data_IF_261930040147
#
_entry.id   IF_261930040147
#
_cell.length_a   1.000
_cell.length_b   1.000
_cell.length_c   1.000
_cell.angle_alpha   90.00
_cell.angle_beta   90.00
_cell.angle_gamma   90.00
#
_symmetry.space_group_name_H-M   'P 1'
#
loop_
_entity.id
_entity.type
_entity.pdbx_description
1 polymer ?
#
# COMPACT_ATOMS: atom_id res chain seq x y z
N UNK A 1 -44.96 -61.78 -42.00
CA UNK A 1 -44.36 -61.62 -40.45
C UNK A 1 -44.19 -60.15 -40.46
N UNK A 2 -44.72 -59.85 -39.33
CA UNK A 2 -44.56 -58.52 -38.96
C UNK A 2 -44.02 -57.75 -39.10
N UNK A 3 -43.70 -56.06 -40.33
CA UNK A 3 -43.13 -54.76 -40.19
C UNK A 3 -42.78 -54.74 -39.06
N UNK A 4 -41.66 -54.46 -38.34
CA UNK A 4 -41.03 -54.06 -37.30
C UNK A 4 -41.00 -52.34 -37.63
N UNK A 5 -42.05 -52.30 -36.11
CA UNK A 5 -41.69 -50.92 -35.78
C UNK A 5 -40.82 -49.70 -35.71
N UNK A 6 -39.64 -49.59 -36.86
CA UNK A 6 -38.52 -48.89 -36.94
C UNK A 6 -39.05 -47.23 -37.11
N UNK A 7 -39.83 -46.73 -37.52
CA UNK A 7 -40.79 -45.24 -37.52
C UNK A 7 -40.60 -44.85 -35.84
N UNK A 8 -41.03 -45.67 -34.31
CA UNK A 8 -40.59 -44.89 -33.23
C UNK A 8 -39.10 -44.56 -32.92
N UNK A 9 -38.32 -45.65 -33.45
CA UNK A 9 -36.94 -45.60 -33.24
C UNK A 9 -36.25 -44.69 -34.04
N UNK A 10 -36.49 -43.90 -35.14
CA UNK A 10 -36.26 -42.83 -35.52
C UNK A 10 -36.79 -41.75 -35.33
N UNK A 11 -38.09 -41.44 -34.63
CA UNK A 11 -38.24 -40.72 -34.12
C UNK A 11 -38.00 -40.04 -33.25
N UNK A 12 -37.32 -40.89 -31.94
CA UNK A 12 -36.74 -41.03 -31.09
C UNK A 12 -35.61 -40.54 -31.13
N UNK A 13 -34.87 -41.07 -32.02
CA UNK A 13 -33.48 -40.49 -32.24
C UNK A 13 -33.57 -39.49 -32.94
N UNK A 14 -34.24 -38.88 -33.49
CA UNK A 14 -34.69 -37.19 -34.26
C UNK A 14 -34.92 -36.47 -33.22
N UNK A 15 -35.92 -36.74 -32.27
CA UNK A 15 -35.74 -36.42 -30.90
C UNK A 15 -34.66 -36.21 -30.15
N UNK A 16 -33.76 -37.13 -29.89
CA UNK A 16 -32.58 -37.09 -28.96
C UNK A 16 -31.69 -36.24 -29.31
N UNK A 17 -31.68 -36.11 -30.78
CA UNK A 17 -30.39 -35.31 -31.90
C UNK A 17 -31.59 -33.80 -31.60
N UNK A 18 -32.47 -33.93 -31.99
CA UNK A 18 -32.80 -32.08 -31.75
C UNK A 18 -32.51 -31.48 -30.48
N UNK A 19 -32.54 -32.31 -29.13
CA UNK A 19 -32.01 -32.01 -27.90
C UNK A 19 -30.83 -31.69 -27.40
N UNK A 20 -29.94 -32.26 -28.13
CA UNK A 20 -28.60 -32.51 -28.20
C UNK A 20 -28.39 -31.02 -28.75
N UNK A 21 -28.69 -31.01 -30.03
CA UNK A 21 -28.63 -29.59 -30.97
C UNK A 21 -28.82 -28.29 -30.01
N UNK A 22 -30.00 -28.60 -29.52
CA UNK A 22 -30.58 -27.44 -28.65
C UNK A 22 -29.65 -27.15 -27.33
N UNK A 23 -29.49 -28.31 -26.73
CA UNK A 23 -28.46 -28.20 -25.29
C UNK A 23 -27.13 -27.64 -26.01
N UNK A 24 -26.80 -28.00 -27.27
CA UNK A 24 -25.29 -27.76 -27.31
C UNK A 24 -25.37 -26.10 -27.77
N UNK A 25 -26.48 -25.46 -28.60
CA UNK A 25 -26.40 -24.11 -28.78
C UNK A 25 -26.56 -23.81 -27.87
N UNK A 26 -27.46 -23.83 -26.84
CA UNK A 26 -27.27 -23.07 -25.90
C UNK A 26 -25.87 -22.54 -24.78
N UNK A 27 -24.88 -23.68 -24.80
CA UNK A 27 -23.75 -24.27 -23.77
C UNK A 27 -22.40 -23.37 -25.01
N UNK A 28 -22.68 -23.44 -26.08
CA UNK A 28 -21.98 -22.75 -26.97
C UNK A 28 -22.29 -21.10 -27.18
N UNK A 29 -23.56 -20.74 -26.72
CA UNK A 29 -24.15 -18.95 -26.47
C UNK A 29 -23.53 -18.91 -25.63
N UNK A 30 -23.83 -19.90 -24.55
CA UNK A 30 -23.32 -19.42 -22.89
C UNK A 30 -21.74 -18.95 -22.91
N UNK A 31 -21.01 -19.93 -23.79
CA UNK A 31 -19.60 -19.92 -23.55
C UNK A 31 -19.10 -18.87 -24.45
N UNK A 32 -19.21 -18.18 -25.35
CA UNK A 32 -19.49 -17.03 -26.29
C UNK A 32 -19.75 -15.40 -25.51
N UNK A 33 -20.44 -15.96 -24.74
CA UNK A 33 -21.58 -14.69 -23.95
C UNK A 33 -20.37 -14.77 -22.52
N UNK A 34 -19.94 -15.71 -22.04
CA UNK A 34 -19.10 -15.45 -21.08
C UNK A 34 -17.49 -15.01 -21.54
N UNK A 35 -16.85 -15.55 -22.57
CA UNK A 35 -15.81 -15.24 -23.53
C UNK A 35 -15.55 -13.75 -24.10
N UNK A 36 -16.85 -13.23 -24.43
CA UNK A 36 -16.66 -11.47 -24.71
C UNK A 36 -17.59 -11.03 -23.80
N UNK A 37 -17.85 -11.33 -22.31
CA UNK A 37 -18.23 -10.69 -21.30
C UNK A 37 -17.27 -9.59 -20.90
N UNK A 38 -17.49 -8.48 -20.75
CA UNK A 38 -16.60 -7.31 -19.73
C UNK A 38 -16.55 -7.43 -18.61
N UNK A 39 -15.64 -7.34 -17.75
CA UNK A 39 -14.64 -7.51 -16.63
C UNK A 39 -15.92 -6.81 -15.85
N UNK A 40 -16.75 -7.64 -14.78
CA UNK A 40 -17.98 -7.29 -14.22
C UNK A 40 -16.96 -6.47 -13.09
N UNK A 41 -17.79 -5.59 -12.26
CA UNK A 41 -17.42 -4.39 -11.14
C UNK A 41 -16.15 -5.25 -10.21
N UNK A 42 -16.93 -6.81 -9.71
CA UNK A 42 -16.00 -7.41 -8.44
C UNK A 42 -14.69 -7.79 -9.06
N UNK A 43 -14.80 -8.37 -10.56
CA UNK A 43 -13.17 -8.29 -10.93
C UNK A 43 -12.60 -7.13 -11.09
N UNK A 44 -13.18 -5.82 -11.53
CA UNK A 44 -12.20 -4.41 -11.46
C UNK A 44 -12.09 -4.36 -10.53
N UNK A 45 -12.37 -4.65 -9.17
CA UNK A 45 -12.29 -4.27 -7.54
C UNK A 45 -10.56 -4.96 -7.56
N UNK A 46 -10.89 -6.37 -7.54
CA UNK A 46 -10.06 -7.41 -7.37
C UNK A 46 -8.79 -7.03 -7.95
N UNK A 47 -9.06 -6.40 -9.52
CA UNK A 47 -7.94 -6.55 -9.95
C UNK A 47 -6.75 -4.79 -9.75
N UNK A 48 -7.89 -4.35 -9.71
CA UNK A 48 -7.13 -2.62 -8.92
C UNK A 48 -6.63 -2.82 -7.19
N UNK A 49 -7.21 -4.07 -6.45
CA UNK A 49 -6.46 -3.79 -5.65
C UNK A 49 -5.13 -4.24 -5.37
N UNK A 50 -5.07 -5.91 -6.65
CA UNK A 50 -3.94 -6.84 -6.72
C UNK A 50 -2.94 -5.05 -6.81
N UNK A 51 -3.09 -4.64 -8.11
CA UNK A 51 -2.15 -3.64 -8.86
C UNK A 51 -1.77 -2.89 -7.79
N UNK A 52 -2.90 -2.30 -6.68
CA UNK A 52 -2.69 -1.02 -5.40
C UNK A 52 -1.49 -2.21 -4.63
N UNK A 53 -1.48 -3.25 -4.46
CA UNK A 53 -0.69 -3.76 -3.86
C UNK A 53 0.71 -4.20 -3.88
N UNK A 54 0.86 -4.19 -5.38
CA UNK A 54 2.44 -4.70 -6.15
C UNK A 54 3.02 -3.34 -6.47
N UNK A 55 2.60 -2.17 -6.08
CA UNK A 55 2.66 -0.39 -6.03
C UNK A 55 4.40 -0.29 -5.94
N UNK A 56 4.58 -0.58 -4.39
CA UNK A 56 6.15 -0.54 -3.23
C UNK A 56 6.97 -1.68 -4.48
N UNK A 57 6.75 -2.74 -5.10
CA UNK A 57 7.78 -3.43 -6.19
C UNK A 57 7.72 -2.51 -7.00
N UNK A 58 6.63 -2.41 -7.96
CA UNK A 58 6.24 -1.63 -9.25
C UNK A 58 6.95 -0.28 -9.67
N UNK A 59 7.19 0.52 -8.75
CA UNK A 59 7.00 1.96 -9.04
C UNK A 59 8.64 2.65 -8.47
N UNK A 60 8.64 3.46 -9.54
CA UNK A 60 10.02 4.17 -9.24
C UNK A 60 9.96 4.58 -7.69
N UNK A 61 10.95 4.31 -7.01
CA UNK A 61 11.03 4.56 -5.28
C UNK A 61 11.00 6.61 -5.18
N UNK A 62 11.53 7.08 -6.29
CA UNK A 62 11.01 8.24 -6.23
C UNK A 62 9.84 8.53 -6.70
N UNK A 63 8.52 7.86 -7.09
CA UNK A 63 7.14 8.37 -7.13
C UNK A 63 6.73 7.63 -5.68
N UNK A 64 6.93 6.64 -5.10
CA UNK A 64 6.22 6.22 -3.71
C UNK A 64 6.91 7.67 -2.91
N UNK A 65 8.20 8.28 -2.67
CA UNK A 65 8.92 9.16 -1.64
C UNK A 65 9.31 9.87 -2.72
N UNK A 66 8.46 11.52 -3.36
CA UNK A 66 8.69 12.21 -4.27
C UNK A 66 10.26 13.40 -3.69
N UNK A 67 10.82 14.15 -3.97
CA UNK A 67 11.96 14.93 -3.52
C UNK A 67 11.70 15.81 -2.98
N UNK A 68 10.07 16.08 -2.28
CA UNK A 68 10.04 17.57 -1.47
C UNK A 68 8.03 16.81 -1.16
N UNK A 69 7.64 16.94 0.18
CA UNK A 69 6.48 16.79 0.43
C UNK A 69 6.05 18.28 0.74
N UNK A 70 4.31 18.23 0.98
CA UNK A 70 4.62 19.63 1.30
C UNK A 70 3.75 19.60 2.56
N UNK A 71 3.66 20.34 3.53
CA UNK A 71 3.13 20.40 4.71
C UNK A 71 2.46 21.70 5.22
N UNK A 72 1.83 21.76 6.38
CA UNK A 72 1.30 22.72 6.60
C UNK A 72 1.95 23.08 8.37
N UNK A 73 2.31 24.58 8.55
CA UNK A 73 3.74 24.47 9.14
C UNK A 73 3.08 25.35 10.91
N UNK A 74 3.19 24.53 11.93
CA UNK A 74 2.71 24.92 13.38
C UNK A 74 2.33 26.27 13.30
N UNK A 75 3.23 27.02 12.55
CA UNK A 75 3.09 29.02 12.74
C UNK A 75 2.26 29.28 11.67
N UNK A 76 1.44 28.41 11.02
CA UNK A 76 0.63 28.71 10.02
C UNK A 76 1.70 29.22 8.63
N UNK A 77 0.59 28.60 7.47
CA UNK A 77 1.29 28.66 6.24
C UNK A 77 2.24 27.16 5.43
N UNK A 78 2.47 27.21 4.47
CA UNK A 78 2.61 25.87 3.82
C UNK A 78 4.32 26.15 3.56
N UNK A 79 4.63 24.87 3.89
CA UNK A 79 6.38 24.42 3.66
C UNK A 79 6.74 22.93 3.22
N UNK A 80 7.67 22.84 2.60
CA UNK A 80 8.06 21.95 1.72
C UNK A 80 9.35 21.15 2.88
N UNK A 81 8.91 19.97 3.07
CA UNK A 81 10.02 18.64 3.55
C UNK A 81 10.43 18.32 2.58
N UNK A 82 12.16 18.67 2.21
CA UNK A 82 13.31 18.21 0.89
C UNK A 82 13.38 16.17 1.64
N UNK A 83 13.56 15.42 0.65
CA UNK A 83 13.84 14.08 1.14
C UNK A 83 15.81 13.92 1.43
N UNK A 84 15.90 13.85 1.79
CA UNK A 84 17.46 13.46 2.49
C UNK A 84 18.39 12.61 1.85
N UNK A 85 17.60 11.37 1.17
CA UNK A 85 17.90 9.88 1.21
C UNK A 85 16.64 8.66 1.49
N UNK A 86 16.81 7.80 0.24
CA UNK A 86 16.00 6.69 0.86
C UNK A 86 16.92 5.53 0.74
N UNK A 87 16.55 4.53 1.69
CA UNK A 87 17.10 3.25 2.18
C UNK A 87 16.58 2.06 0.89
N UNK A 88 18.01 1.55 0.77
CA UNK A 88 17.85 0.39 -0.37
C UNK A 88 17.83 -0.80 0.43
N UNK A 89 17.72 -0.20 1.26
CA UNK A 89 17.19 -2.11 2.13
C UNK A 89 15.39 -1.81 2.43
N UNK A 90 14.95 -3.15 2.36
CA UNK A 90 13.57 -3.54 2.47
C UNK A 90 12.86 -4.24 3.53
N UNK A 91 14.08 -4.92 4.11
CA UNK A 91 13.62 -5.64 5.05
C UNK A 91 12.88 -5.47 6.23
N UNK A 92 12.17 -6.45 6.35
CA UNK A 92 10.42 -5.80 7.47
C UNK A 92 11.24 -5.62 8.82
N UNK A 93 12.40 -6.69 9.29
CA UNK A 93 12.66 -6.98 10.49
C UNK A 93 13.78 -5.74 10.90
N UNK A 94 14.53 -4.77 10.17
CA UNK A 94 15.31 -4.44 10.54
C UNK A 94 14.76 -2.79 10.25
N UNK A 95 13.57 -2.41 9.96
CA UNK A 95 12.99 -1.07 9.38
C UNK A 95 11.95 -0.81 10.85
N UNK A 96 11.78 -1.80 11.70
CA UNK A 96 10.68 -1.64 13.03
C UNK A 96 11.31 -1.79 14.35
N UNK A 97 11.30 -1.51 15.25
CA UNK A 97 11.40 -2.13 16.67
C UNK A 97 11.10 -3.40 17.30
N UNK A 98 11.85 -3.94 17.87
CA UNK A 98 11.88 -5.48 17.92
C UNK A 98 10.04 -5.86 18.76
N UNK A 99 9.79 -4.87 19.30
CA UNK A 99 8.42 -5.64 19.71
C UNK A 99 7.21 -5.70 18.65
N UNK A 100 7.11 -5.07 17.32
CA UNK A 100 6.21 -5.05 16.20
C UNK A 100 6.54 -6.27 15.16
N UNK A 101 8.01 -6.62 15.17
CA UNK A 101 8.31 -7.58 14.37
C UNK A 101 7.63 -9.03 13.95
N UNK A 102 7.32 -9.08 15.40
CA UNK A 102 6.51 -10.79 15.53
C UNK A 102 4.95 -10.37 14.41
N UNK A 103 4.13 -9.31 15.14
CA UNK A 103 3.10 -9.05 14.49
C UNK A 103 3.21 -8.62 12.95
N UNK A 104 3.94 -8.15 12.36
CA UNK A 104 4.76 -7.84 10.80
C UNK A 104 4.50 -9.15 10.46
N UNK A 105 5.94 -9.57 10.75
CA UNK A 105 5.83 -11.32 10.45
C UNK A 105 4.88 -11.99 9.75
N UNK A 106 3.55 -11.64 11.19
CA UNK A 106 1.97 -13.01 11.48
C UNK A 106 1.15 -12.13 10.18
N UNK A 107 1.33 -11.01 9.89
CA UNK A 107 0.73 -10.39 9.06
C UNK A 107 1.28 -10.88 7.60
N UNK A 108 2.04 -10.68 7.13
CA UNK A 108 2.49 -11.13 6.22
C UNK A 108 3.64 -9.97 5.80
N UNK A 109 4.22 -9.22 6.12
CA UNK A 109 4.91 -8.09 5.94
C UNK A 109 5.59 -8.72 4.51
N UNK A 110 5.61 -8.01 3.47
CA UNK A 110 6.19 -8.21 2.46
C UNK A 110 7.95 -7.61 2.45
N UNK A 111 7.53 -5.67 2.45
CA UNK A 111 8.67 -5.16 2.14
C UNK A 111 8.31 -4.01 3.75
N UNK A 112 9.49 -3.59 3.78
CA UNK A 112 9.47 -1.94 4.36
C UNK A 112 10.33 -0.72 3.51
N UNK A 113 9.77 0.21 3.31
CA UNK A 113 10.80 0.94 2.06
C UNK A 113 10.57 2.41 2.71
N UNK A 114 12.21 2.86 3.25
CA UNK A 114 12.06 3.96 4.01
C UNK A 114 12.66 5.44 3.36
N UNK A 115 12.01 6.47 3.50
CA UNK A 115 12.87 7.33 3.49
C UNK A 115 13.30 8.50 4.36
N UNK A 116 13.85 9.32 4.17
CA UNK A 116 14.23 10.53 5.29
C UNK A 116 14.02 12.11 4.71
N UNK A 117 13.07 12.66 5.04
CA UNK A 117 12.99 13.93 5.46
C UNK A 117 13.10 15.18 6.21
N UNK A 118 13.69 16.38 5.52
CA UNK A 118 14.31 17.46 6.90
C UNK A 118 12.63 18.46 6.02
N UNK A 119 13.00 18.90 7.43
CA UNK A 119 11.80 19.89 7.36
C UNK A 119 12.21 21.66 6.70
N UNK A 120 11.40 22.49 6.35
CA UNK A 120 12.09 23.71 5.57
C UNK A 120 12.35 24.59 6.59
N UNK A 121 12.57 24.41 7.82
CA UNK A 121 13.16 24.99 8.63
C UNK A 121 14.55 24.26 9.34
N UNK A 122 14.75 23.27 8.61
CA UNK A 122 15.49 22.55 9.15
C UNK A 122 16.18 21.58 10.43
N UNK A 123 15.23 21.84 11.01
CA UNK A 123 14.94 21.86 12.71
C UNK A 123 14.77 19.88 13.44
N UNK A 124 14.00 19.80 11.77
CA UNK A 124 12.71 18.45 12.24
C UNK A 124 13.47 17.37 10.94
N UNK A 125 13.57 16.25 11.49
CA UNK A 125 13.78 14.95 10.68
C UNK A 125 12.44 13.88 10.93
N UNK A 126 12.13 13.73 9.79
CA UNK A 126 11.32 12.62 9.64
C UNK A 126 11.57 11.53 8.67
N UNK A 127 11.94 10.46 9.31
CA UNK A 127 11.74 9.18 8.63
C UNK A 127 10.55 8.81 8.53
N UNK A 128 9.89 8.21 7.54
CA UNK A 128 9.08 7.82 6.59
C UNK A 128 9.05 6.51 6.39
N UNK A 129 7.91 5.73 6.78
CA UNK A 129 8.59 4.04 6.27
C UNK A 129 7.37 3.44 5.43
N UNK A 130 6.72 2.50 4.56
CA UNK A 130 6.31 2.02 3.69
C UNK A 130 5.91 0.86 3.97
N UNK A 131 4.78 -0.22 4.66
CA UNK A 131 5.06 -1.84 5.01
C UNK A 131 3.77 -2.01 4.13
N UNK A 132 4.38 -2.74 3.73
CA UNK A 132 3.44 -3.78 2.32
C UNK A 132 3.24 -4.82 3.16
N UNK A 133 1.98 -5.07 2.59
CA UNK A 133 1.58 -6.36 3.09
C UNK A 133 0.47 -6.96 2.23
N UNK A 134 0.15 -8.75 1.79
CA UNK A 134 -0.72 -9.05 0.74
C UNK A 134 -2.13 -8.43 0.74
N UNK A 135 -2.60 -8.02 1.98
CA UNK A 135 -4.01 -6.85 1.58
C UNK A 135 -4.49 -6.45 2.73
N UNK A 136 -5.69 -5.52 2.65
CA UNK A 136 -5.54 -4.71 3.79
C UNK A 136 -5.91 -4.88 5.19
N UNK A 137 -6.39 -6.49 5.06
CA UNK A 137 -6.82 -6.87 5.84
C UNK A 137 -5.58 -7.25 7.24
N UNK A 138 -4.51 -7.81 6.33
CA UNK A 138 -3.62 -8.40 6.74
C UNK A 138 -2.67 -6.76 7.47
N UNK A 139 -3.11 -5.69 7.00
CA UNK A 139 -2.10 -4.47 7.12
C UNK A 139 -3.18 -4.02 8.33
N UNK A 140 -4.51 -4.13 8.46
CA UNK A 140 -4.74 -3.58 9.76
C UNK A 140 -4.61 -4.74 10.86
N UNK A 141 -3.87 -6.10 10.66
CA UNK A 141 -3.86 -6.92 12.14
C UNK A 141 -2.54 -6.12 12.16
N UNK A 142 -1.78 -6.34 11.17
CA UNK A 142 -0.15 -5.30 11.80
C UNK A 142 -0.34 -4.13 12.43
N UNK A 143 -1.02 -3.27 11.98
CA UNK A 143 -1.87 -2.18 13.18
C UNK A 143 -1.70 -2.10 14.46
N UNK A 144 -2.14 -3.15 14.78
CA UNK A 144 -2.46 -2.95 16.11
C UNK A 144 -0.79 -3.44 17.05
N UNK A 145 0.21 -3.26 16.00
CA UNK A 145 1.24 -3.64 16.88
C UNK A 145 2.11 -2.69 17.28
N UNK A 146 1.43 -0.85 17.03
CA UNK A 146 1.67 0.26 17.39
C UNK A 146 0.95 1.21 18.06
N UNK A 147 1.05 2.19 19.01
CA UNK A 147 0.35 2.93 19.52
C UNK A 147 0.17 3.90 18.81
N UNK A 148 -1.30 4.31 19.19
CA UNK A 148 -2.27 5.41 18.48
C UNK A 148 -1.31 6.58 19.19
N UNK A 149 -1.28 6.79 20.23
CA UNK A 149 -1.24 8.57 20.97
C UNK A 149 0.33 8.96 21.06
N UNK A 150 0.92 9.07 19.55
CA UNK A 150 2.19 9.64 19.15
C UNK A 150 3.67 8.99 19.57
N UNK A 151 3.25 7.66 20.57
CA UNK A 151 4.90 7.55 21.04
C UNK A 151 5.55 6.63 20.19
N UNK A 152 6.84 6.92 20.30
CA UNK A 152 8.00 6.49 19.10
C UNK A 152 8.43 5.24 19.41
N UNK A 153 7.57 4.58 20.20
CA UNK A 153 8.34 2.94 20.66
C UNK A 153 6.77 1.98 20.97
N UNK A 154 6.87 1.16 20.59
CA UNK A 154 7.10 0.60 19.23
C UNK A 154 6.77 1.23 17.46
N UNK A 155 7.72 1.57 16.80
CA UNK A 155 7.69 2.39 16.04
C UNK A 155 8.98 1.72 14.32
N UNK A 156 8.57 2.83 13.81
CA UNK A 156 9.36 2.88 12.90
C UNK A 156 10.49 2.82 13.45
N UNK A 157 11.82 2.60 12.57
CA UNK A 157 13.15 2.99 13.09
C UNK A 157 13.55 3.84 12.43
N UNK A 158 14.16 5.02 12.65
CA UNK A 158 15.05 5.90 12.22
C UNK A 158 16.09 5.38 11.10
N UNK A 159 15.94 6.52 9.81
CA UNK A 159 17.13 6.12 9.23
C UNK A 159 18.07 7.29 8.75
N UNK A 160 18.82 7.63 9.66
CA UNK A 160 20.13 8.69 9.33
C UNK A 160 20.99 8.07 7.93
N UNK A 161 21.89 9.47 7.38
CA UNK A 161 22.04 9.23 6.23
C UNK A 161 23.64 9.73 6.10
N UNK A 162 24.37 9.16 6.60
CA UNK A 162 25.97 9.87 7.09
C UNK A 162 26.60 10.54 6.19
N UNK A 163 27.38 12.03 7.02
CA UNK A 163 27.92 13.21 6.25
C UNK A 163 26.73 14.16 5.76
N UNK A 164 25.48 13.70 6.02
CA UNK A 164 24.07 15.28 5.83
C UNK A 164 23.62 15.27 7.74
N UNK A 165 22.89 16.50 7.62
CA UNK A 165 22.47 16.73 8.88
C UNK A 165 21.43 15.94 9.49
N UNK A 166 21.15 14.97 8.97
CA UNK A 166 20.39 13.83 9.64
C UNK A 166 21.20 12.44 10.43
N UNK A 167 22.27 12.49 10.00
CA UNK A 167 23.47 11.64 10.81
C UNK A 167 23.20 11.35 12.00
N UNK A 168 22.54 12.45 12.87
CA UNK A 168 22.47 12.33 14.50
C UNK A 168 21.17 12.02 14.64
N UNK A 169 20.06 11.35 13.24
CA UNK A 169 19.14 11.18 13.84
C UNK A 169 19.25 9.52 14.26
N UNK A 170 19.25 8.92 14.82
CA UNK A 170 18.80 7.59 15.33
C UNK A 170 17.97 7.25 16.48
N UNK A 171 17.99 6.20 17.00
CA UNK A 171 17.08 5.51 17.38
C UNK A 171 16.58 5.85 18.97
N UNK A 172 17.74 6.99 19.81
CA UNK A 172 17.10 7.45 20.69
C UNK A 172 17.21 8.76 20.26
N UNK A 173 17.29 9.30 19.23
CA UNK A 173 16.65 10.77 18.53
C UNK A 173 15.40 10.59 18.56
N UNK A 174 14.52 9.67 18.45
CA UNK A 174 12.77 9.31 18.13
C UNK A 174 12.12 10.09 19.00
N UNK A 175 11.32 11.02 18.86
CA UNK A 175 10.56 11.62 19.85
C UNK A 175 8.74 12.05 19.41
N UNK A 176 8.98 11.18 18.17
CA UNK A 176 7.16 11.55 18.36
C UNK A 176 6.81 10.25 17.05
N UNK A 177 6.16 9.64 16.92
CA UNK A 177 5.59 8.65 15.51
C UNK A 177 4.42 8.74 15.13
N UNK A 178 4.03 8.18 14.10
CA UNK A 178 2.52 8.03 13.66
C UNK A 178 2.54 6.66 12.67
N UNK A 179 1.09 5.96 12.88
CA UNK A 179 1.29 5.01 11.82
C UNK A 179 0.13 4.98 11.44
N UNK A 180 -0.41 4.67 10.19
CA UNK A 180 -1.57 5.11 9.93
C UNK A 180 -1.98 3.43 8.23
N UNK A 181 -3.42 3.14 8.04
CA UNK A 181 -3.46 2.09 6.99
C UNK A 181 -3.96 2.93 5.92
N UNK A 182 -3.18 2.50 4.84
CA UNK A 182 -3.71 2.94 3.80
C UNK A 182 -3.87 1.45 2.23
N UNK A 183 -4.92 1.45 2.23
CA UNK A 183 -5.08 -0.02 1.89
C UNK A 183 -4.18 -1.08 1.68
N UNK A 184 -3.09 -2.20 1.79
CA UNK A 184 -2.67 -3.26 1.56
C UNK A 184 -0.91 -2.20 2.60
N UNK A 185 -1.41 -1.14 2.94
CA UNK A 185 0.42 -0.81 3.25
C UNK A 185 -0.45 0.07 5.04
N UNK A 186 0.80 -0.10 5.52
CA UNK A 186 0.86 0.72 6.57
C UNK A 186 2.04 2.20 6.25
N UNK A 187 1.84 3.26 6.19
CA UNK A 187 2.48 4.54 6.41
C UNK A 187 3.05 5.16 7.65
N UNK A 188 4.03 4.65 8.01
CA UNK A 188 4.41 4.70 9.45
C UNK A 188 5.42 6.02 9.50
N UNK A 189 5.91 6.97 10.49
CA UNK A 189 6.67 8.01 10.66
C UNK A 189 7.01 7.84 11.78
N UNK A 190 8.50 8.24 11.87
CA UNK A 190 9.56 8.66 13.03
C UNK A 190 10.16 9.98 12.72
N UNK A 191 9.69 10.93 14.09
CA UNK A 191 10.73 12.19 14.22
C UNK A 191 11.03 13.05 15.21
N UNK A 192 11.62 13.68 14.71
CA UNK A 192 13.08 14.13 15.95
C UNK A 192 13.76 15.26 15.51
N UNK A 193 14.27 15.93 16.45
CA UNK A 193 15.31 17.42 16.10
C UNK A 193 16.29 16.40 15.40
N UNK A 194 16.74 17.49 14.39
CA UNK A 194 18.24 16.81 13.66
C UNK A 194 19.36 16.87 14.64
N UNK A 195 19.58 17.61 15.72
CA UNK A 195 20.97 17.21 16.12
C UNK A 195 20.34 16.01 17.15
N UNK A 196 19.84 15.14 17.39
CA UNK A 196 19.63 13.86 17.51
C UNK A 196 19.15 14.03 19.04
N UNK A 197 19.13 14.79 19.72
CA UNK A 197 19.16 14.63 20.93
C UNK A 197 17.70 13.75 21.51
N UNK A 198 17.63 13.04 22.58
CA UNK A 198 16.73 12.06 22.98
C UNK A 198 15.69 12.71 23.61
N UNK A 199 14.18 12.27 23.35
CA UNK A 199 12.92 12.50 23.74
C UNK A 199 12.89 12.89 25.55
N UNK A 200 13.59 11.83 26.34
CA UNK A 200 13.85 12.71 27.46
C UNK A 200 14.79 13.30 28.03
N UNK A 201 15.49 14.33 26.93
CA UNK A 201 15.90 15.13 27.40
C UNK A 201 15.62 16.71 27.15
N UNK A 202 14.42 16.24 26.59
CA UNK A 202 13.75 17.55 26.24
C UNK A 202 12.89 17.84 27.34
N UNK A 203 13.13 18.95 27.84
CA UNK A 203 11.88 19.04 29.28
C UNK A 203 10.71 19.36 29.38
N UNK A 204 9.66 20.13 28.95
CA UNK A 204 8.26 19.78 28.07
C UNK A 204 8.38 19.18 26.94
N UNK A 205 7.96 17.84 26.69
CA UNK A 205 7.64 17.29 24.84
C UNK A 205 6.51 18.53 24.31
N UNK A 206 7.26 19.44 22.96
CA UNK A 206 6.28 20.21 22.56
C UNK A 206 5.97 19.21 21.31
N UNK A 207 4.42 18.85 20.93
CA UNK A 207 4.24 17.07 20.76
C UNK A 207 3.96 18.19 18.96
N UNK A 208 3.42 18.84 19.45
CA UNK A 208 2.89 19.83 17.92
C UNK A 208 3.94 20.02 17.34
N UNK A 209 5.06 20.37 17.44
CA UNK A 209 6.24 20.53 16.64
C UNK A 209 6.30 19.05 15.96
N UNK A 210 6.01 18.35 15.45
CA UNK A 210 5.84 17.03 14.97
C UNK A 210 4.40 16.84 14.57
N UNK A 211 3.79 17.18 14.39
CA UNK A 211 2.56 17.19 13.74
C UNK A 211 2.41 16.94 12.46
N UNK A 212 3.27 17.36 11.92
CA UNK A 212 3.10 17.81 10.42
C UNK A 212 3.45 16.26 9.87
N UNK A 213 4.23 15.68 10.42
CA UNK A 213 4.55 14.45 10.33
C UNK A 213 3.73 13.57 9.68
N UNK A 214 2.20 13.30 10.33
CA UNK A 214 1.16 12.52 10.13
C UNK A 214 0.73 13.06 8.65
N UNK A 215 1.09 14.34 8.14
CA UNK A 215 1.09 15.12 7.24
C UNK A 215 1.21 14.44 5.45
N UNK A 216 2.63 14.45 6.59
CA UNK A 216 3.78 13.95 5.19
C UNK A 216 3.23 12.18 5.05
N UNK A 217 3.02 11.81 5.63
CA UNK A 217 2.43 10.58 5.84
C UNK A 217 1.04 10.33 4.91
N UNK A 218 0.25 11.45 5.00
CA UNK A 218 -0.76 11.54 4.48
C UNK A 218 -0.38 11.04 2.91
N UNK A 219 0.07 12.42 2.48
CA UNK A 219 0.36 12.37 1.10
C UNK A 219 1.05 11.10 0.44
N UNK A 220 2.26 10.39 1.33
CA UNK A 220 2.80 9.11 1.13
C UNK A 220 2.13 8.04 0.66
N UNK A 221 0.55 8.51 1.71
CA UNK A 221 -0.34 7.13 1.47
C UNK A 221 -1.36 7.49 0.14
N UNK A 222 -1.62 8.50 -0.06
CA UNK A 222 -2.57 9.22 -1.05
C UNK A 222 -1.99 8.83 -2.48
N UNK A 223 -0.79 9.00 -2.49
CA UNK A 223 -0.05 8.82 -3.30
C UNK A 223 0.20 7.24 -4.25
N UNK A 224 0.19 6.10 -2.85
CA UNK A 224 0.24 4.50 -2.82
C UNK A 224 -1.39 4.14 -2.89
N UNK A 225 -2.09 5.10 -2.97
CA UNK A 225 -3.81 4.41 -3.06
C UNK A 225 -4.54 5.10 -4.01
N UNK A 226 -3.74 5.99 -5.18
CA UNK A 226 -4.45 6.85 -5.96
C UNK A 226 -4.97 6.24 -6.71
N UNK A 227 -6.69 6.26 -7.04
CA UNK A 227 -6.98 5.70 -8.11
C UNK A 227 -6.45 5.01 -9.39
N UNK A 228 -6.17 3.99 -9.98
CA UNK A 228 -5.35 3.81 -11.41
C UNK A 228 -7.15 4.33 -12.28
N UNK A 229 -6.80 5.79 -12.68
CA UNK A 229 -8.09 5.82 -13.37
C UNK A 229 -7.31 5.57 -15.60
N UNK A 230 -8.28 4.08 -15.59
CA UNK A 230 -7.72 4.04 -16.94
C UNK A 230 -7.60 5.24 -18.17
N UNK A 231 -6.22 5.54 -18.81
CA UNK A 231 -6.23 6.60 -19.79
C UNK A 231 -6.35 5.86 -20.46
N UNK A 232 -7.83 6.01 -21.37
CA UNK A 232 -8.38 5.17 -22.53
C UNK A 232 -7.10 5.91 -23.79
N UNK A 233 -6.45 7.22 -23.69
CA UNK A 233 -5.45 7.54 -25.28
C UNK A 233 -4.20 6.74 -24.83
N UNK A 234 -3.86 6.09 -23.87
CA UNK A 234 -2.52 5.45 -23.91
C UNK A 234 -2.72 3.68 -24.20
N UNK A 235 -2.01 3.61 -25.06
CA UNK A 235 -1.75 2.31 -26.13
C UNK A 235 -1.91 1.08 -25.40
N UNK A 236 -1.84 1.06 -23.99
CA UNK A 236 -1.65 0.24 -23.12
C UNK A 236 -2.75 -0.11 -22.03
N UNK A 237 -4.00 0.83 -22.83
CA UNK A 237 -5.21 0.63 -22.42
C UNK A 237 -6.30 0.26 -23.64
N UNK A 238 -6.97 -0.54 -23.48
CA UNK A 238 -7.53 -1.08 -24.34
C UNK A 238 -9.60 -0.68 -23.31
N UNK A 239 -9.92 0.21 -23.75
CA UNK A 239 -11.38 0.90 -24.05
C UNK A 239 -12.01 -0.07 -24.83
#
# INVERSE_FOLDING_TARGET
MGETRTWPAVAVASAITLICAIVGGIAASAAVAELTRGPSRAELREAQAAETALRWERWPVGRVFPASLAYNSEQGGRELARRVGVSTRTDCRSAVDTAAVRALRAAGCRAVLRATYLDGLQGVVVTIGVAAFPDAARARTALAAFPREGAPVPGLRALPFPGTVTDRFTAGGRQAATVRQAGPYLVLTTAGQVDGRPARGVGQQRATIFSFAGDLAGDVAAILTAPVSPDCRAREWQC
#
